data_IF_982024330825
#
_entry.id   IF_982024330825
#
_cell.length_a   1.000
_cell.length_b   1.000
_cell.length_c   1.000
_cell.angle_alpha   90.00
_cell.angle_beta   90.00
_cell.angle_gamma   90.00
#
_symmetry.space_group_name_H-M   'P 1'
#
loop_
_entity.id
_entity.type
_entity.pdbx_description
1 polymer ?
#
# COMPACT_ATOMS: atom_id res chain seq x y z
N UNK A 1 -43.43 -42.39 -3.94
CA UNK A 1 -43.88 -41.88 -2.66
C UNK A 1 -42.83 -41.59 -1.38
N UNK A 2 -42.23 -42.63 -1.54
CA UNK A 2 -40.95 -43.30 -0.33
C UNK A 2 -39.40 -42.35 -0.01
N UNK A 3 -39.37 -41.69 -1.01
CA UNK A 3 -38.52 -41.11 -1.45
C UNK A 3 -38.26 -39.69 -0.52
N UNK A 4 -39.26 -39.00 -0.47
CA UNK A 4 -39.62 -38.04 0.65
C UNK A 4 -39.25 -38.15 2.45
N UNK A 5 -39.73 -38.90 2.62
CA UNK A 5 -39.47 -39.61 4.03
C UNK A 5 -38.12 -40.03 4.40
N UNK A 6 -37.49 -40.48 3.55
CA UNK A 6 -36.31 -41.09 3.61
C UNK A 6 -34.81 -39.72 3.53
N UNK A 7 -35.58 -38.80 2.72
CA UNK A 7 -34.48 -37.87 2.58
C UNK A 7 -34.80 -36.97 4.06
N UNK A 8 -35.89 -37.02 4.63
CA UNK A 8 -35.75 -36.40 5.78
C UNK A 8 -35.08 -36.99 7.04
N UNK A 9 -35.03 -38.20 7.11
CA UNK A 9 -34.68 -38.95 7.95
C UNK A 9 -33.05 -39.20 7.85
N UNK A 10 -32.56 -38.99 6.61
CA UNK A 10 -31.33 -38.64 6.12
C UNK A 10 -30.54 -36.90 6.57
N UNK A 11 -31.61 -36.28 6.61
CA UNK A 11 -30.89 -34.86 6.76
C UNK A 11 -31.40 -34.92 8.41
N UNK A 12 -31.98 -35.69 8.94
CA UNK A 12 -31.92 -35.56 10.35
C UNK A 12 -30.50 -36.14 10.95
N UNK A 13 -30.09 -37.02 10.33
CA UNK A 13 -29.02 -37.87 10.97
C UNK A 13 -28.01 -37.28 10.49
N UNK A 14 -27.59 -37.08 9.28
CA UNK A 14 -26.53 -36.14 8.71
C UNK A 14 -26.09 -34.92 9.35
N UNK A 15 -27.00 -34.15 10.21
CA UNK A 15 -26.61 -32.98 10.68
C UNK A 15 -27.04 -31.72 9.67
N UNK A 16 -27.54 -30.80 10.26
CA UNK A 16 -26.97 -29.50 9.17
C UNK A 16 -25.81 -29.20 9.09
N UNK A 17 -25.38 -29.05 7.57
CA UNK A 17 -24.22 -28.56 7.44
C UNK A 17 -24.45 -27.06 8.02
N UNK A 18 -23.21 -27.24 9.55
CA UNK A 18 -22.70 -25.79 9.90
C UNK A 18 -21.96 -25.27 8.81
N UNK A 19 -22.04 -24.17 8.00
CA UNK A 19 -21.56 -23.72 7.59
C UNK A 19 -20.01 -23.39 8.35
N UNK A 20 -18.90 -24.27 7.46
CA UNK A 20 -17.45 -24.34 7.46
C UNK A 20 -16.59 -22.79 7.91
N UNK A 21 -16.48 -22.27 8.52
CA UNK A 21 -15.87 -20.77 9.08
C UNK A 21 -14.38 -21.77 8.45
N UNK A 22 -13.71 -21.28 7.32
CA UNK A 22 -12.48 -21.35 7.22
C UNK A 22 -11.44 -20.32 8.18
N UNK A 23 -10.60 -20.88 8.70
CA UNK A 23 -9.66 -19.60 9.12
C UNK A 23 -8.59 -19.10 7.51
N UNK A 24 -7.92 -17.85 7.98
CA UNK A 24 -7.08 -17.46 6.56
C UNK A 24 -6.03 -18.34 6.17
N UNK A 25 -5.13 -19.31 6.89
CA UNK A 25 -4.64 -20.39 6.35
C UNK A 25 -5.28 -21.32 5.54
N UNK A 26 -6.73 -22.05 5.91
CA UNK A 26 -7.18 -22.71 5.06
C UNK A 26 -7.90 -21.88 4.13
N UNK A 27 -7.99 -21.13 4.14
CA UNK A 27 -8.76 -20.04 2.39
C UNK A 27 -7.15 -19.94 1.67
N UNK A 28 -6.08 -19.44 2.16
CA UNK A 28 -4.61 -19.55 1.97
C UNK A 28 -4.60 -20.59 0.74
N UNK A 29 -4.65 -22.11 1.41
CA UNK A 29 -4.25 -23.28 0.93
C UNK A 29 -5.28 -23.71 -0.16
N UNK A 30 -6.82 -23.39 0.12
CA UNK A 30 -7.63 -23.44 -0.93
C UNK A 30 -7.48 -22.78 -2.02
N UNK A 31 -6.56 -21.47 -1.85
CA UNK A 31 -6.32 -20.83 -2.70
C UNK A 31 -5.31 -21.39 -3.68
N UNK A 32 -4.23 -21.45 -3.05
CA UNK A 32 -3.17 -22.17 -3.38
C UNK A 32 -3.06 -23.42 -4.70
N UNK A 33 -3.98 -23.97 -4.04
CA UNK A 33 -4.78 -25.67 -4.20
C UNK A 33 -4.97 -25.25 -6.28
N UNK A 34 -6.17 -24.00 -6.03
CA UNK A 34 -6.68 -23.64 -7.04
C UNK A 34 -5.75 -23.46 -8.04
N UNK A 35 -4.94 -22.79 -7.40
CA UNK A 35 -3.31 -21.80 -8.72
C UNK A 35 -2.69 -23.21 -9.18
N UNK A 36 -2.57 -24.34 -8.64
CA UNK A 36 -1.79 -25.04 -9.19
C UNK A 36 -2.53 -25.96 -10.46
N UNK A 37 -4.17 -25.97 -10.06
CA UNK A 37 -4.79 -26.97 -11.05
C UNK A 37 -5.02 -26.76 -12.40
N UNK A 38 -4.62 -27.07 -13.19
CA UNK A 38 -4.95 -26.70 -14.79
C UNK A 38 -6.51 -27.01 -15.26
N UNK A 39 -7.53 -27.43 -14.46
CA UNK A 39 -8.89 -27.29 -14.55
C UNK A 39 -9.77 -26.22 -13.93
N UNK A 40 -8.70 -25.29 -13.03
CA UNK A 40 -9.57 -24.49 -12.14
C UNK A 40 -10.16 -23.59 -13.15
N UNK A 41 -11.31 -22.26 -13.07
CA UNK A 41 -11.62 -21.30 -13.07
C UNK A 41 -10.90 -20.12 -12.43
N UNK A 42 -10.32 -20.43 -11.57
CA UNK A 42 -9.43 -19.16 -11.29
C UNK A 42 -8.44 -19.15 -11.68
N UNK A 43 -7.34 -18.44 -12.63
CA UNK A 43 -6.45 -18.76 -12.78
C UNK A 43 -5.09 -17.82 -12.30
N UNK A 44 -3.88 -18.09 -12.48
CA UNK A 44 -2.40 -17.48 -11.22
C UNK A 44 -2.36 -16.18 -10.86
N UNK A 45 -3.10 -15.33 -11.64
CA UNK A 45 -2.78 -14.10 -10.90
C UNK A 45 -3.84 -13.73 -10.21
N UNK A 46 -5.15 -14.41 -10.34
CA UNK A 46 -6.44 -13.94 -9.56
C UNK A 46 -5.92 -14.79 -8.17
N UNK A 47 -5.18 -16.23 -8.43
CA UNK A 47 -4.72 -16.28 -7.03
C UNK A 47 -3.75 -15.88 -6.34
N UNK A 48 -2.92 -14.95 -6.83
CA UNK A 48 -2.21 -14.54 -6.27
C UNK A 48 -2.38 -13.38 -5.15
N UNK A 49 -3.44 -12.41 -6.42
CA UNK A 49 -4.08 -11.32 -5.48
C UNK A 49 -4.80 -12.04 -4.36
N UNK A 50 -5.37 -13.09 -4.28
CA UNK A 50 -6.40 -13.58 -3.56
C UNK A 50 -5.74 -14.19 -2.66
N UNK A 51 -4.53 -14.48 -2.33
CA UNK A 51 -3.71 -14.81 -1.39
C UNK A 51 -2.96 -13.92 -0.83
N UNK A 52 -2.72 -12.72 -1.71
CA UNK A 52 -1.68 -11.19 -1.32
C UNK A 52 -2.75 -10.54 -0.36
N UNK A 53 -3.73 -10.44 -0.54
CA UNK A 53 -5.11 -9.87 0.19
C UNK A 53 -5.51 -10.42 1.65
N UNK A 54 -5.88 -11.75 1.67
CA UNK A 54 -5.36 -12.59 2.83
C UNK A 54 -3.90 -11.99 3.81
N UNK A 55 -3.05 -12.12 3.38
CA UNK A 55 -1.89 -12.05 3.95
C UNK A 55 -2.08 -10.12 4.38
N UNK A 56 -2.19 -9.52 3.67
CA UNK A 56 -2.17 -8.09 3.53
C UNK A 56 -2.76 -7.62 5.14
N UNK A 57 -3.95 -8.09 5.53
CA UNK A 57 -4.38 -7.34 6.49
C UNK A 57 -3.75 -8.03 7.75
N UNK A 58 -2.82 -9.09 8.13
CA UNK A 58 -1.87 -9.50 9.05
C UNK A 58 -0.80 -8.62 9.53
N UNK A 59 -0.39 -7.64 7.79
CA UNK A 59 1.00 -6.93 8.44
C UNK A 59 0.57 -5.44 8.87
N UNK A 60 1.70 -4.68 9.33
CA UNK A 60 1.94 -3.43 9.59
C UNK A 60 2.34 -2.55 9.28
N UNK A 61 2.00 -1.05 9.09
CA UNK A 61 3.11 -0.09 8.54
C UNK A 61 4.25 0.00 8.66
N UNK A 62 4.54 -0.61 10.01
CA UNK A 62 6.03 -0.66 9.83
C UNK A 62 6.91 -1.84 9.29
N UNK A 63 5.62 -2.53 8.78
CA UNK A 63 6.45 -3.79 7.91
C UNK A 63 6.95 -3.57 6.02
N UNK A 64 6.03 -2.62 5.67
CA UNK A 64 6.54 -1.95 4.51
C UNK A 64 7.34 -0.38 4.24
N UNK A 65 7.19 0.09 5.48
CA UNK A 65 7.89 1.41 5.77
C UNK A 65 9.24 1.80 4.62
N UNK A 66 9.06 2.42 4.18
CA UNK A 66 10.55 3.13 3.37
C UNK A 66 11.61 3.65 4.33
N UNK A 67 12.69 3.31 4.95
CA UNK A 67 13.24 4.17 5.76
C UNK A 67 13.65 5.47 5.71
N UNK A 68 13.68 5.89 6.72
CA UNK A 68 14.23 8.04 6.23
C UNK A 68 15.53 7.72 5.78
N UNK A 69 16.29 7.25 5.38
CA UNK A 69 17.72 7.22 5.17
C UNK A 69 17.77 6.71 3.59
N UNK A 70 16.70 6.48 3.25
CA UNK A 70 16.58 5.80 1.59
C UNK A 70 15.20 6.66 0.97
N UNK A 71 15.01 7.69 2.00
CA UNK A 71 13.73 8.67 1.28
C UNK A 71 14.36 10.14 0.66
N UNK A 72 13.97 10.24 -0.72
CA UNK A 72 14.25 11.31 -1.27
C UNK A 72 13.43 12.54 -1.17
N UNK A 73 14.43 13.39 0.11
CA UNK A 73 13.87 14.78 0.29
C UNK A 73 14.39 16.08 0.17
N UNK A 74 13.48 17.25 0.21
CA UNK A 74 14.10 18.37 -0.33
C UNK A 74 14.09 19.17 0.89
N UNK A 75 14.94 20.19 1.32
CA UNK A 75 15.36 21.27 2.62
C UNK A 75 13.86 22.08 2.45
N UNK A 76 13.16 22.72 3.23
CA UNK A 76 12.40 23.59 2.95
C UNK A 76 13.14 25.10 2.63
N UNK A 77 14.23 25.41 2.93
CA UNK A 77 14.94 26.18 2.32
C UNK A 77 15.91 26.70 1.40
N UNK A 78 15.80 25.09 0.64
CA UNK A 78 15.97 25.02 -0.81
C UNK A 78 15.05 25.60 -1.58
N UNK A 79 15.91 26.38 -2.85
CA UNK A 79 16.08 26.56 -4.05
C UNK A 79 15.96 25.60 -5.01
N UNK A 80 14.35 25.57 -5.44
CA UNK A 80 14.44 24.80 -6.90
C UNK A 80 14.87 25.22 -7.98
N UNK A 81 16.26 25.06 -8.59
CA UNK A 81 16.85 25.65 -9.42
C UNK A 81 16.87 24.34 -10.72
N UNK A 82 17.54 24.51 -11.43
CA UNK A 82 17.50 23.61 -12.53
C UNK A 82 18.23 21.90 -12.43
N UNK A 83 19.17 22.69 -11.21
CA UNK A 83 20.11 21.09 -10.72
C UNK A 83 18.93 20.17 -10.30
N UNK A 84 18.50 20.77 -9.05
CA UNK A 84 17.30 20.73 -8.07
C UNK A 84 16.62 19.64 -8.92
N UNK A 85 15.35 20.38 -9.57
CA UNK A 85 14.73 20.02 -10.89
C UNK A 85 15.22 18.54 -11.48
N UNK A 86 16.93 18.67 -11.76
CA UNK A 86 17.29 17.50 -12.67
C UNK A 86 17.20 16.19 -11.55
N UNK A 87 17.64 16.56 -10.39
CA UNK A 87 17.37 15.42 -9.08
C UNK A 87 16.14 14.82 -8.95
N UNK A 88 14.84 15.38 -8.71
CA UNK A 88 13.81 15.53 -8.95
C UNK A 88 13.14 14.60 -9.97
N UNK A 89 13.60 14.64 -11.24
CA UNK A 89 13.20 14.03 -12.35
C UNK A 89 13.93 12.81 -12.24
N UNK A 90 14.86 12.64 -11.62
CA UNK A 90 15.77 11.20 -11.94
C UNK A 90 15.43 10.74 -10.89
N UNK A 91 14.80 11.32 -9.67
CA UNK A 91 14.15 10.58 -8.94
C UNK A 91 12.45 9.67 -9.41
N UNK A 92 12.16 10.19 -10.08
CA UNK A 92 11.14 9.58 -10.55
C UNK A 92 9.76 10.12 -9.79
N UNK A 93 10.34 10.35 -8.61
CA UNK A 93 9.19 10.12 -7.45
C UNK A 93 7.52 11.45 -7.74
N UNK A 94 6.73 11.09 -7.86
CA UNK A 94 5.70 12.68 -7.82
C UNK A 94 5.53 13.42 -6.88
N UNK A 95 5.55 12.84 -5.56
CA UNK A 95 5.62 13.34 -4.05
C UNK A 95 6.77 13.11 -3.61
N UNK A 96 7.56 14.20 -3.01
CA UNK A 96 8.45 14.54 -2.63
C UNK A 96 8.39 14.88 -1.17
N UNK A 97 9.03 14.27 0.08
CA UNK A 97 8.98 15.07 1.30
C UNK A 97 9.79 16.34 1.54
N UNK A 98 9.02 17.03 1.99
CA UNK A 98 9.81 18.60 2.00
C UNK A 98 10.23 18.49 4.00
N UNK A 99 11.44 18.61 4.20
CA UNK A 99 11.83 18.60 5.70
C UNK A 99 12.39 20.35 6.14
N UNK A 100 12.19 20.23 7.60
CA UNK A 100 12.49 21.41 8.30
C UNK A 100 13.21 20.75 9.30
N UNK A 101 14.78 21.39 9.89
CA UNK A 101 15.37 21.39 10.91
C UNK A 101 15.63 19.56 11.15
N UNK A 102 15.32 18.77 10.46
CA UNK A 102 15.75 17.31 10.12
C UNK A 102 13.84 16.58 10.39
N UNK A 103 13.17 17.38 10.68
CA UNK A 103 11.41 16.75 10.48
C UNK A 103 10.68 17.04 9.26
N UNK A 104 9.80 16.17 8.75
CA UNK A 104 9.06 16.28 7.63
C UNK A 104 7.88 17.18 7.66
N UNK A 105 7.67 18.42 6.84
CA UNK A 105 7.01 19.47 7.26
C UNK A 105 6.00 19.77 6.64
N UNK A 106 5.91 18.94 5.38
CA UNK A 106 4.99 18.60 4.20
C UNK A 106 5.59 17.80 2.49
N UNK A 107 4.86 18.05 1.91
CA UNK A 107 4.97 17.43 0.44
C UNK A 107 5.46 18.12 -0.51
N UNK A 108 6.25 18.14 -1.48
CA UNK A 108 6.35 19.18 -2.78
C UNK A 108 5.57 17.97 -3.76
N UNK A 109 4.63 18.45 -4.65
CA UNK A 109 4.22 17.75 -6.10
C UNK A 109 4.54 18.32 -6.98
N UNK A 110 5.38 17.04 -7.72
CA UNK A 110 6.44 18.07 -8.65
C UNK A 110 5.17 18.26 -9.99
N UNK A 111 4.08 17.97 -10.05
CA UNK A 111 2.98 18.19 -10.95
C UNK A 111 2.75 19.96 -10.62
N UNK A 112 3.05 20.59 -9.54
CA UNK A 112 2.74 21.54 -9.21
C UNK A 112 3.85 22.95 -9.38
N UNK A 113 5.07 22.13 -9.59
CA UNK A 113 6.51 22.35 -10.46
C UNK A 113 5.97 22.99 -12.10
N UNK A 114 5.69 21.82 -12.69
CA UNK A 114 5.65 21.93 -14.23
C UNK A 114 5.29 23.67 -14.75
N UNK A 115 5.69 24.24 -15.48
CA UNK A 115 5.37 25.49 -16.32
C UNK A 115 5.95 27.06 -15.05
N UNK A 116 6.38 26.54 -14.18
CA UNK A 116 7.06 27.54 -13.56
C UNK A 116 8.23 28.06 -13.77
N UNK A 117 8.63 29.91 -13.51
CA UNK A 117 9.42 29.99 -14.01
C UNK A 117 10.92 29.58 -12.85
N UNK A 118 11.78 29.20 -13.67
CA UNK A 118 12.75 28.81 -12.58
C UNK A 118 14.00 30.20 -11.90
N UNK A 119 14.67 30.06 -10.90
CA UNK A 119 14.31 29.32 -9.75
C UNK A 119 13.62 29.86 -8.42
N UNK A 120 12.99 29.28 -7.71
CA UNK A 120 11.74 29.14 -6.78
C UNK A 120 12.15 28.65 -5.64
N UNK A 121 11.50 29.29 -4.54
CA UNK A 121 12.02 28.79 -3.15
C UNK A 121 11.16 27.65 -2.99
N UNK A 122 11.67 26.54 -2.37
CA UNK A 122 10.73 25.18 -1.97
C UNK A 122 9.35 25.50 -0.70
N UNK A 123 9.77 26.59 0.03
CA UNK A 123 8.19 27.11 0.87
C UNK A 123 7.35 27.97 -0.16
N UNK A 124 7.55 28.01 -1.09
CA UNK A 124 6.24 28.55 -1.74
C UNK A 124 5.61 27.23 -2.65
N UNK A 125 6.58 26.67 -2.70
CA UNK A 125 5.71 25.12 -3.90
C UNK A 125 4.84 23.85 -3.35
N UNK A 126 5.70 23.79 -1.59
CA UNK A 126 5.21 22.69 -0.67
C UNK A 126 3.63 23.22 -0.31
N UNK A 127 3.16 21.89 -0.32
CA UNK A 127 2.23 21.91 0.61
C UNK A 127 2.19 21.35 2.26
N UNK A 128 2.04 22.44 3.13
CA UNK A 128 2.26 22.41 4.90
C UNK A 128 1.63 21.35 5.30
N UNK A 129 1.03 19.82 4.67
CA UNK A 129 -0.37 18.72 5.16
C UNK A 129 0.21 17.72 4.89
N UNK A 130 1.27 17.51 5.84
CA UNK A 130 1.24 15.91 5.85
C UNK A 130 0.55 15.03 6.67
N UNK A 131 0.51 13.62 6.69
CA UNK A 131 -0.39 12.88 7.40
C UNK A 131 0.99 12.02 7.81
N UNK A 132 0.14 11.20 9.41
CA UNK A 132 1.19 10.50 10.00
C UNK A 132 0.31 9.42 10.57
N UNK A 133 1.47 7.86 9.87
CA UNK A 133 0.36 6.51 10.77
C UNK A 133 1.07 6.12 11.77
N UNK A 134 0.75 5.34 13.15
CA UNK A 134 1.21 4.66 13.80
C UNK A 134 2.06 3.03 12.90
N UNK A 135 3.52 2.56 13.57
CA UNK A 135 3.96 1.75 12.63
C UNK A 135 2.99 0.34 12.96
N UNK A 136 2.68 0.62 14.11
CA UNK A 136 1.85 -0.81 14.56
C UNK A 136 0.07 -1.01 13.69
N UNK A 137 -0.45 0.23 12.81
CA UNK A 137 -0.77 0.08 12.15
C UNK A 137 -1.48 -0.95 11.31
N UNK A 138 -2.51 -1.68 11.31
CA UNK A 138 -2.53 -2.54 10.16
C UNK A 138 -2.84 -1.55 8.67
N UNK A 139 -2.38 -2.78 7.55
CA UNK A 139 -2.23 -2.17 6.33
C UNK A 139 -4.04 -1.91 5.87
N UNK A 140 -4.91 -2.68 6.37
CA UNK A 140 -6.40 -2.62 6.22
C UNK A 140 -6.40 -1.00 6.53
N UNK A 141 -6.30 -0.69 7.57
CA UNK A 141 -6.42 0.81 8.31
C UNK A 141 -5.57 1.76 7.41
N UNK A 142 -4.54 1.22 7.02
CA UNK A 142 -3.26 2.37 6.57
C UNK A 142 -4.05 2.63 5.21
N UNK A 143 -4.56 1.83 4.10
CA UNK A 143 -5.44 1.57 3.09
C UNK A 143 -6.76 2.56 2.97
N UNK A 144 -7.43 2.13 4.32
CA UNK A 144 -8.62 3.45 4.67
C UNK A 144 -8.44 4.61 4.32
N UNK A 145 -7.04 4.59 5.12
CA UNK A 145 -6.67 6.18 5.37
C UNK A 145 -6.48 7.15 4.34
N UNK A 146 -5.66 6.04 3.67
CA UNK A 146 -5.26 6.99 2.14
C UNK A 146 -6.73 7.66 1.33
N UNK A 147 -7.60 6.13 1.44
CA UNK A 147 -8.83 6.64 0.68
C UNK A 147 -9.28 7.67 1.13
N UNK A 148 -9.65 7.75 2.55
CA UNK A 148 -10.52 9.09 3.06
C UNK A 148 -9.77 9.86 3.18
N UNK A 149 -8.51 10.67 3.43
CA UNK A 149 -7.74 11.56 2.81
C UNK A 149 -7.13 12.59 1.75
N UNK A 150 -7.37 11.19 0.75
CA UNK A 150 -7.23 11.45 -1.03
C UNK A 150 -5.38 12.04 -0.44
N UNK A 151 -5.00 11.33 0.13
CA UNK A 151 -3.28 11.63 0.10
C UNK A 151 -2.77 9.84 -0.37
N UNK A 152 -1.88 9.98 -0.58
CA UNK A 152 -0.73 9.25 -1.04
C UNK A 152 0.36 8.89 -0.39
N UNK A 153 0.76 9.30 0.93
CA UNK A 153 1.86 9.72 1.34
C UNK A 153 1.85 9.51 2.91
N UNK A 154 2.02 8.96 3.51
CA UNK A 154 2.21 9.24 4.70
C UNK A 154 3.59 9.02 5.69
N UNK A 155 3.78 9.68 6.60
CA UNK A 155 4.61 9.53 7.48
C UNK A 155 4.73 7.96 8.57
N UNK A 156 5.32 7.36 8.53
CA UNK A 156 5.45 6.10 9.56
C UNK A 156 5.95 6.24 10.95
N UNK A 157 5.77 6.71 11.86
CA UNK A 157 5.55 6.98 13.53
C UNK A 157 5.97 5.71 14.06
N UNK A 158 6.97 5.84 15.09
CA UNK A 158 6.82 5.32 16.48
C UNK A 158 6.94 6.00 17.46
N UNK A 159 5.88 6.08 18.19
CA UNK A 159 5.51 6.89 18.88
C UNK A 159 5.88 8.58 18.67
N UNK A 160 6.93 9.10 18.83
CA UNK A 160 7.62 10.42 18.55
C UNK A 160 8.38 10.74 17.30
N UNK A 161 8.69 9.32 17.31
CA UNK A 161 10.00 9.20 15.88
C UNK A 161 9.56 8.54 14.81
N UNK A 162 9.58 9.63 13.44
CA UNK A 162 10.03 9.45 12.19
C UNK A 162 11.03 8.19 11.56
N UNK A 163 10.34 7.23 11.44
CA UNK A 163 10.63 5.86 10.97
C UNK A 163 11.06 5.90 9.17
N UNK A 164 10.15 6.85 8.73
CA UNK A 164 10.08 6.64 7.18
C UNK A 164 8.71 6.79 6.23
N UNK A 165 8.62 6.83 5.55
CA UNK A 165 7.40 6.68 4.92
C UNK A 165 6.83 5.74 4.36
N UNK A 166 5.14 5.74 4.36
CA UNK A 166 4.33 5.03 3.06
C UNK A 166 3.93 5.35 1.77
N UNK A 167 3.53 4.92 1.33
CA UNK A 167 3.03 5.28 -0.03
C UNK A 167 1.68 4.26 -0.33
N UNK A 168 0.80 4.34 -0.90
CA UNK A 168 -0.41 4.09 -1.89
C UNK A 168 0.06 3.00 -2.51
N UNK A 169 1.27 2.66 -3.09
CA UNK A 169 1.76 2.03 -4.24
C UNK A 169 2.40 1.13 -3.38
N UNK A 170 3.22 1.14 -2.68
CA UNK A 170 4.00 0.28 -1.64
C UNK A 170 2.18 -1.00 -1.29
N UNK A 171 1.50 -0.31 -0.14
CA UNK A 171 0.40 -0.97 0.39
C UNK A 171 -0.60 -1.69 -1.19
N UNK A 172 -0.31 -0.93 -2.29
CA UNK A 172 -0.75 -1.95 -3.49
C UNK A 172 -0.32 -3.06 -3.59
N UNK A 173 0.97 -2.54 -3.94
CA UNK A 173 1.99 -3.90 -4.47
C UNK A 173 2.39 -5.17 -3.36
N UNK A 174 1.99 -4.92 -2.32
CA UNK A 174 1.86 -5.86 -1.02
C UNK A 174 0.18 -6.60 -1.37
N UNK A 175 -0.84 -5.74 -1.62
CA UNK A 175 -1.71 -6.33 -2.24
C UNK A 175 -1.88 -7.56 -3.74
N UNK A 176 -0.69 -7.01 -4.63
CA UNK A 176 -0.64 -7.76 -5.40
C UNK A 176 0.51 -8.97 -5.60
N UNK A 177 0.98 -8.69 -4.61
CA UNK A 177 2.30 -9.64 -4.47
C UNK A 177 3.26 -9.70 -5.65
N UNK A 178 3.37 -8.28 -5.97
CA UNK A 178 4.15 -7.73 -7.77
C UNK A 178 4.61 -6.03 -7.56
N UNK A 179 6.04 -5.80 -7.64
CA UNK A 179 6.43 -4.72 -7.81
C UNK A 179 5.62 -3.73 -8.88
N UNK A 180 5.36 -2.70 -9.16
CA UNK A 180 4.91 -1.95 -9.87
C UNK A 180 5.72 -0.72 -10.79
N UNK A 181 6.69 -1.84 -11.62
CA UNK A 181 7.62 -0.94 -12.42
C UNK A 181 7.03 0.27 -13.18
N UNK A 182 7.62 1.68 -12.64
CA UNK A 182 7.12 2.53 -13.51
C UNK A 182 8.67 3.03 -14.91
N UNK A 183 8.09 3.74 -15.29
CA UNK A 183 8.61 4.10 -17.12
C UNK A 183 10.06 3.85 -16.93
N UNK A 184 10.92 4.34 -15.43
CA UNK A 184 12.11 4.72 -15.03
C UNK A 184 12.64 3.84 -14.32
N UNK A 185 12.49 2.62 -14.46
CA UNK A 185 12.96 1.41 -13.60
C UNK A 185 13.55 0.66 -14.84
N UNK A 186 13.98 1.02 -15.79
CA UNK A 186 14.29 -0.12 -17.11
C UNK A 186 16.07 0.70 -17.43
N UNK A 187 16.45 1.57 -16.63
CA UNK A 187 18.10 1.98 -16.96
C UNK A 187 19.45 1.07 -16.15
#
# INVERSE_FOLDING_TARGET
PLAKPMSKLLNRWLGKETPQLYSHQELEEIIHEHAVRSDSPVDYDESRIAAGALQFSKKTAGDLVTPMSEVFVVDLDDELDATLLAQIKHAGHSRIPVQSDGELVGVLYVKDVVGRDLPLPISQLYRDKIYDIDKRSRLDTVLSRFIQTHNHLFVVMDDETELGIITLEDVIEEILDQEIEDEYDEE
#
